data_IF_367104196226
#
_entry.id   IF_367104196226
#
_cell.length_a   1.000
_cell.length_b   1.000
_cell.length_c   1.000
_cell.angle_alpha   90.00
_cell.angle_beta   90.00
_cell.angle_gamma   90.00
#
_symmetry.space_group_name_H-M   'P 1'
#
loop_
_entity.id
_entity.type
_entity.pdbx_description
1 polymer ?
#
# COMPACT_ATOMS: atom_id res chain seq x y z
N UNK A 1 -31.50 -0.02 43.44
CA UNK A 1 -29.64 -1.33 43.50
C UNK A 1 -30.33 -2.02 42.00
N UNK A 2 -31.22 -3.12 42.15
CA UNK A 2 -31.22 -4.60 41.06
C UNK A 2 -31.52 -3.69 39.96
N UNK A 3 -31.76 -2.51 39.51
CA UNK A 3 -32.71 -1.97 38.36
C UNK A 3 -31.23 -1.61 37.87
N UNK A 4 -30.57 -0.64 38.46
CA UNK A 4 -28.89 -0.08 38.11
C UNK A 4 -28.17 -1.31 37.62
N UNK A 5 -28.11 -2.32 38.62
CA UNK A 5 -26.86 -3.40 38.41
C UNK A 5 -27.22 -3.84 37.03
N UNK A 6 -28.43 -4.30 36.28
CA UNK A 6 -29.00 -4.94 35.89
C UNK A 6 -28.52 -4.03 34.17
N UNK A 7 -28.84 -2.92 34.39
CA UNK A 7 -28.56 -1.75 33.77
C UNK A 7 -27.25 -1.34 32.73
N UNK A 8 -26.20 -1.73 33.79
CA UNK A 8 -24.47 -1.90 34.26
C UNK A 8 -24.72 -2.71 33.77
N UNK A 9 -25.10 -4.15 33.82
CA UNK A 9 -24.54 -5.13 33.17
C UNK A 9 -24.83 -5.49 31.62
N UNK A 10 -26.01 -4.79 31.32
CA UNK A 10 -26.78 -4.96 29.61
C UNK A 10 -25.27 -3.57 29.49
N UNK A 11 -25.33 -2.73 29.66
CA UNK A 11 -24.48 -1.42 28.97
C UNK A 11 -22.59 -2.26 28.68
N UNK A 12 -22.56 -2.80 29.48
CA UNK A 12 -21.03 -3.80 29.58
C UNK A 12 -20.89 -4.95 28.60
N UNK A 13 -22.33 -5.47 28.49
CA UNK A 13 -22.35 -6.26 27.18
C UNK A 13 -22.49 -5.96 25.85
N UNK A 14 -23.33 -4.58 25.63
CA UNK A 14 -23.00 -4.14 24.63
C UNK A 14 -21.78 -3.43 24.28
N UNK A 15 -20.80 -3.50 25.32
CA UNK A 15 -20.11 -2.79 24.65
C UNK A 15 -18.70 -3.72 23.99
N UNK A 16 -18.94 -5.25 24.79
CA UNK A 16 -17.88 -6.08 24.16
C UNK A 16 -18.26 -6.82 22.90
N UNK A 17 -19.75 -7.03 22.75
CA UNK A 17 -20.06 -7.22 21.28
C UNK A 17 -19.51 -6.51 20.15
N UNK A 18 -19.47 -5.26 19.84
CA UNK A 18 -18.54 -4.06 19.33
C UNK A 18 -17.47 -4.36 19.23
N UNK A 19 -16.69 -5.49 19.33
CA UNK A 19 -14.85 -5.48 19.05
C UNK A 19 -14.63 -6.09 17.71
N UNK A 20 -15.18 -5.38 16.66
CA UNK A 20 -14.93 -6.09 15.02
C UNK A 20 -13.27 -6.82 15.62
N UNK A 21 -13.01 -8.29 14.90
CA UNK A 21 -11.52 -8.38 15.00
C UNK A 21 -10.95 -7.78 14.27
N UNK A 22 -9.99 -6.82 14.89
CA UNK A 22 -8.85 -5.80 14.33
C UNK A 22 -8.25 -7.24 13.05
N UNK A 23 -7.89 -8.02 13.19
CA UNK A 23 -7.34 -9.21 12.00
C UNK A 23 -8.11 -9.16 10.97
N UNK A 24 -9.32 -9.41 11.25
CA UNK A 24 -10.24 -9.56 10.01
C UNK A 24 -10.49 -8.42 9.47
N UNK A 25 -10.29 -7.27 10.27
CA UNK A 25 -10.47 -6.15 9.56
C UNK A 25 -9.64 -5.24 8.73
N UNK A 26 -8.14 -5.81 9.31
CA UNK A 26 -7.08 -5.34 8.18
C UNK A 26 -6.90 -6.59 7.66
N UNK A 27 -7.34 -8.09 7.57
CA UNK A 27 -7.53 -8.58 6.19
C UNK A 27 -7.96 -7.91 5.37
N UNK A 28 -9.04 -7.89 5.75
CA UNK A 28 -10.47 -7.18 4.59
C UNK A 28 -9.86 -5.96 3.62
N UNK A 29 -9.15 -4.97 4.65
CA UNK A 29 -8.67 -3.95 3.84
C UNK A 29 -7.54 -3.80 4.73
N UNK A 30 -5.99 -4.55 3.91
CA UNK A 30 -4.94 -4.06 4.10
C UNK A 30 -4.34 -2.82 4.51
N UNK A 31 -3.08 -2.39 5.62
CA UNK A 31 -3.12 -0.86 5.46
C UNK A 31 -1.50 -0.61 4.44
N UNK A 32 -1.47 0.51 4.22
CA UNK A 32 -0.78 1.03 3.18
C UNK A 32 0.72 0.20 3.23
N UNK A 33 1.05 0.55 4.33
CA UNK A 33 2.70 -0.95 4.66
C UNK A 33 2.46 -1.82 4.14
N UNK A 34 1.86 -2.83 4.42
CA UNK A 34 1.50 -3.98 3.85
C UNK A 34 1.15 -4.45 2.39
N UNK A 35 1.07 -3.34 1.38
CA UNK A 35 1.21 -3.31 -0.04
C UNK A 35 2.47 -4.11 -0.70
N UNK A 36 2.67 -4.59 -1.94
CA UNK A 36 3.93 -5.19 -2.37
C UNK A 36 4.78 -4.10 -2.98
N UNK A 37 5.85 -3.94 -3.33
CA UNK A 37 6.76 -3.29 -3.69
C UNK A 37 7.26 -3.98 -5.24
N UNK A 38 7.83 -3.41 -6.02
CA UNK A 38 8.15 -3.88 -7.10
C UNK A 38 9.50 -2.89 -7.65
N UNK A 39 10.65 -3.92 -8.21
CA UNK A 39 11.52 -3.67 -8.74
C UNK A 39 11.50 -2.41 -9.88
N UNK A 40 12.15 -1.26 -10.36
CA UNK A 40 11.52 -0.97 -11.43
C UNK A 40 13.14 -0.45 -11.98
N UNK A 41 13.30 -1.29 -13.01
CA UNK A 41 14.65 -0.72 -13.83
C UNK A 41 14.48 0.03 -15.16
N UNK A 42 15.19 1.29 -14.90
CA UNK A 42 15.78 2.42 -15.88
C UNK A 42 16.72 1.96 -16.51
N UNK A 43 16.38 1.95 -17.90
CA UNK A 43 17.81 0.48 -18.79
C UNK A 43 18.43 1.61 -19.73
N UNK A 44 19.55 1.57 -19.51
CA UNK A 44 20.42 2.49 -20.59
C UNK A 44 19.67 3.64 -20.53
N UNK A 45 19.58 4.63 -19.98
CA UNK A 45 18.89 6.24 -19.80
C UNK A 45 17.67 6.50 -20.52
N UNK A 46 16.70 4.75 -20.89
CA UNK A 46 15.29 5.39 -21.59
C UNK A 46 14.68 5.94 -20.61
N UNK A 47 14.20 6.26 -20.24
CA UNK A 47 13.50 7.23 -18.93
C UNK A 47 12.79 8.87 -19.68
N UNK A 48 11.18 8.51 -19.56
CA UNK A 48 11.13 10.17 -19.63
C UNK A 48 10.13 10.21 -18.49
N UNK A 49 9.47 11.48 -18.66
CA UNK A 49 8.74 12.57 -17.36
C UNK A 49 7.45 11.68 -17.56
N UNK A 50 6.98 11.72 -18.82
CA UNK A 50 5.32 11.11 -19.24
C UNK A 50 5.57 9.02 -19.01
N UNK A 51 6.70 8.86 -19.32
CA UNK A 51 6.47 7.46 -18.80
C UNK A 51 6.47 7.43 -17.63
N UNK A 52 7.50 7.90 -16.84
CA UNK A 52 6.94 7.88 -15.24
C UNK A 52 5.82 7.83 -14.67
N UNK A 53 5.16 9.10 -15.52
CA UNK A 53 3.94 9.25 -14.69
C UNK A 53 2.97 7.83 -15.42
N UNK A 54 2.94 7.40 -16.11
CA UNK A 54 2.36 6.58 -16.76
C UNK A 54 2.63 5.04 -15.89
N UNK A 55 3.49 5.05 -15.33
CA UNK A 55 3.91 3.55 -14.71
C UNK A 55 3.52 3.69 -13.47
N UNK A 56 3.88 4.86 -12.95
CA UNK A 56 3.53 5.34 -11.27
C UNK A 56 2.02 4.95 -11.26
N UNK A 57 1.12 5.86 -12.50
CA UNK A 57 0.10 5.49 -12.05
C UNK A 57 -0.93 4.00 -12.46
N UNK A 58 -0.23 3.26 -12.94
CA UNK A 58 -0.58 1.80 -13.36
C UNK A 58 -0.33 1.47 -12.20
N UNK A 59 0.80 1.74 -11.62
CA UNK A 59 1.30 0.66 -10.32
C UNK A 59 0.50 1.14 -9.21
N UNK A 60 -0.29 2.27 -9.18
CA UNK A 60 -1.23 2.71 -8.44
C UNK A 60 -2.71 2.29 -8.49
N UNK A 61 -2.65 1.74 -9.70
CA UNK A 61 -4.09 1.06 -10.10
C UNK A 61 -4.18 -0.25 -9.87
N UNK A 62 -3.07 -0.91 -9.60
CA UNK A 62 -3.19 -2.21 -9.45
C UNK A 62 -3.03 -2.64 -7.81
N UNK A 63 -2.53 -1.29 -7.33
CA UNK A 63 -2.19 -1.46 -5.64
C UNK A 63 -0.73 -1.99 -5.22
N UNK A 64 0.22 -1.89 -6.06
CA UNK A 64 1.50 -1.54 -5.76
C UNK A 64 1.92 -0.09 -4.71
N UNK A 65 2.28 -1.00 -3.70
CA UNK A 65 2.92 0.64 -2.83
C UNK A 65 3.87 1.32 -2.68
N UNK A 66 4.59 0.52 -3.61
CA UNK A 66 6.06 1.26 -3.81
C UNK A 66 6.98 0.62 -4.80
N UNK A 67 8.24 1.55 -4.97
CA UNK A 67 9.00 0.79 -6.26
C UNK A 67 10.64 0.97 -5.41
N UNK A 68 11.47 0.40 -6.15
CA UNK A 68 12.88 0.73 -5.72
C UNK A 68 13.36 0.46 -7.18
N UNK A 69 14.01 1.92 -7.71
CA UNK A 69 14.35 2.31 -8.85
C UNK A 69 15.87 1.76 -9.08
N UNK A 70 16.42 1.32 -9.70
CA UNK A 70 17.42 0.89 -9.99
C UNK A 70 17.60 1.44 -11.62
N UNK A 71 18.92 2.06 -12.44
CA UNK A 71 19.82 2.27 -12.96
C UNK A 71 20.23 1.07 -13.47
N UNK A 72 20.24 0.83 -14.64
CA UNK A 72 20.99 -0.48 -15.39
C UNK A 72 21.38 -0.28 -16.18
N UNK A 73 22.28 -0.62 -16.88
CA UNK A 73 23.37 -0.86 -18.07
C UNK A 73 23.48 -2.17 -18.92
N UNK A 74 22.51 -2.35 -19.51
CA UNK A 74 22.52 -4.14 -19.85
C UNK A 74 22.86 -4.37 -21.54
N UNK A 75 23.28 -2.94 -22.03
CA UNK A 75 24.05 -3.12 -23.58
C UNK A 75 23.13 -2.28 -24.43
N UNK A 76 21.52 -2.05 -24.23
CA UNK A 76 20.94 -1.24 -25.17
C UNK A 76 21.00 -0.15 -25.73
N UNK A 77 20.61 0.24 -26.36
CA UNK A 77 21.01 1.57 -27.28
C UNK A 77 20.17 2.69 -26.09
N UNK A 78 21.25 3.74 -25.84
CA UNK A 78 20.71 4.55 -24.65
C UNK A 78 19.86 5.42 -25.35
N UNK A 79 18.75 5.89 -24.37
CA UNK A 79 17.63 7.04 -24.53
C UNK A 79 17.83 8.47 -24.07
N UNK A 80 19.69 8.63 -23.65
CA UNK A 80 19.84 9.78 -23.69
C UNK A 80 19.89 10.86 -22.56
N UNK A 81 19.31 10.24 -21.82
CA UNK A 81 18.97 11.03 -20.48
C UNK A 81 20.16 10.97 -19.59
N UNK A 82 21.06 12.09 -19.22
CA UNK A 82 22.69 11.55 -18.33
C UNK A 82 22.21 11.28 -16.78
N UNK A 83 22.25 10.50 -16.01
CA UNK A 83 23.19 10.39 -14.72
C UNK A 83 24.17 10.62 -14.29
N UNK A 84 23.89 11.77 -13.21
CA UNK A 84 24.90 11.66 -12.35
C UNK A 84 26.37 10.82 -11.86
#
# INVERSE_FOLDING_TARGET
>A
MRATVIATLLLVALATACKADALEAGFRNPPGWAKPHTWWHWVNDNVSKEGITADLEAMQRVGIGGVQVFHVDVGVPSGGVTYL
#
